data_IF_740606436112
#
_entry.id   IF_740606436112
#
_cell.length_a   1.000
_cell.length_b   1.000
_cell.length_c   1.000
_cell.angle_alpha   90.00
_cell.angle_beta   90.00
_cell.angle_gamma   90.00
#
_symmetry.space_group_name_H-M   'P 1'
#
loop_
_entity.id
_entity.type
_entity.pdbx_description
1 polymer ?
#
# COMPACT_ATOMS: atom_id res chain seq x y z
N UNK A 1 36.97 21.88 22.45
CA UNK A 1 36.47 23.59 22.12
C UNK A 1 34.91 22.94 22.21
N UNK A 2 33.96 24.46 21.27
CA UNK A 2 32.62 23.76 21.96
C UNK A 2 31.96 24.09 20.10
N UNK A 3 31.40 23.16 19.96
CA UNK A 3 30.24 23.21 18.58
C UNK A 3 28.89 24.33 18.76
N UNK A 4 28.55 24.94 18.11
CA UNK A 4 27.38 25.74 17.62
C UNK A 4 26.14 24.81 16.71
N UNK A 5 25.19 24.52 17.76
CA UNK A 5 24.74 23.77 17.06
C UNK A 5 23.19 24.51 17.20
N UNK A 6 22.70 24.49 16.25
CA UNK A 6 21.07 25.54 16.05
C UNK A 6 20.17 24.42 15.68
N UNK A 7 19.25 24.14 16.81
CA UNK A 7 18.14 22.98 17.56
C UNK A 7 16.99 23.30 16.27
N UNK A 8 16.41 22.61 15.33
CA UNK A 8 15.47 22.41 14.04
C UNK A 8 14.28 23.14 14.77
N UNK A 9 13.88 21.96 15.86
CA UNK A 9 12.95 22.38 16.02
C UNK A 9 12.51 23.84 17.23
N UNK A 10 13.43 24.65 17.71
CA UNK A 10 13.24 26.14 18.20
C UNK A 10 14.03 27.04 17.84
N UNK A 11 14.76 26.51 16.74
CA UNK A 11 16.32 27.83 16.32
C UNK A 11 16.79 28.02 17.50
N UNK A 12 16.84 27.03 18.67
CA UNK A 12 17.89 28.09 19.58
C UNK A 12 19.29 28.11 19.62
N UNK A 13 20.39 28.47 19.22
CA UNK A 13 21.82 27.99 18.88
C UNK A 13 22.33 28.00 20.38
N UNK A 14 22.64 26.27 20.62
CA UNK A 14 23.38 25.67 21.95
C UNK A 14 25.01 26.12 21.70
N UNK A 15 25.69 25.61 22.78
CA UNK A 15 27.10 25.46 22.51
C UNK A 15 26.94 24.28 23.39
N UNK A 16 27.83 23.07 22.38
CA UNK A 16 27.68 21.83 22.90
C UNK A 16 29.70 21.60 23.03
N UNK A 17 30.26 20.73 23.78
CA UNK A 17 31.15 20.22 24.03
C UNK A 17 31.42 19.23 22.91
N UNK A 18 32.99 19.25 22.30
CA UNK A 18 33.08 18.77 21.21
C UNK A 18 33.31 17.50 21.73
N UNK A 19 33.57 16.73 22.92
CA UNK A 19 33.63 15.59 23.43
C UNK A 19 31.96 14.89 23.12
N UNK A 20 31.06 15.96 23.24
CA UNK A 20 29.90 15.26 23.00
C UNK A 20 29.10 15.15 21.55
N UNK A 21 30.81 15.35 20.12
CA UNK A 21 30.06 15.06 19.15
C UNK A 21 30.03 13.30 18.79
N UNK A 22 28.73 12.97 17.70
CA UNK A 22 28.45 11.96 17.48
C UNK A 22 27.49 11.04 18.46
N UNK A 23 27.18 12.00 19.48
CA UNK A 23 26.17 11.59 20.48
C UNK A 23 24.94 12.05 20.66
N UNK A 24 23.88 11.06 20.82
CA UNK A 24 22.32 11.60 20.77
C UNK A 24 22.47 12.56 21.65
N UNK A 25 21.75 14.03 21.30
CA UNK A 25 21.64 14.98 22.23
C UNK A 25 20.02 15.33 22.52
N UNK A 26 20.04 16.43 23.59
CA UNK A 26 18.22 16.89 23.47
C UNK A 26 18.68 18.01 24.10
N UNK A 27 17.29 18.87 22.91
CA UNK A 27 17.52 20.95 23.39
C UNK A 27 16.45 20.85 24.26
N UNK A 28 17.38 22.13 25.43
CA UNK A 28 16.66 22.08 26.42
C UNK A 28 15.60 22.60 26.15
N UNK A 29 15.13 23.64 25.38
CA UNK A 29 13.74 23.70 25.02
C UNK A 29 12.48 23.53 24.54
N UNK A 30 12.79 22.48 23.45
CA UNK A 30 11.94 21.67 22.91
C UNK A 30 12.34 20.29 23.08
N UNK A 31 13.30 19.38 23.64
CA UNK A 31 13.09 18.22 24.38
C UNK A 31 13.26 17.61 22.88
N UNK A 32 13.22 18.08 21.78
CA UNK A 32 13.86 17.10 20.72
C UNK A 32 14.96 16.57 20.94
N UNK A 33 15.49 14.99 20.04
CA UNK A 33 16.22 14.58 19.77
C UNK A 33 17.47 14.83 18.67
N UNK A 34 18.56 15.09 18.81
CA UNK A 34 19.16 15.46 17.45
C UNK A 34 20.75 14.74 17.83
N UNK A 35 21.79 14.48 16.82
CA UNK A 35 22.67 13.79 16.91
C UNK A 35 23.74 14.89 16.49
N UNK A 36 24.81 15.67 17.31
CA UNK A 36 25.78 15.79 17.52
C UNK A 36 26.43 15.83 16.56
N UNK A 37 26.73 16.76 15.29
CA UNK A 37 27.92 16.91 14.31
C UNK A 37 29.11 16.67 14.55
N UNK A 38 29.88 15.58 14.05
CA UNK A 38 31.57 16.10 14.71
C UNK A 38 32.01 17.47 13.98
N UNK A 39 32.54 18.18 14.48
CA UNK A 39 33.58 19.51 14.23
C UNK A 39 34.36 18.84 12.74
N UNK A 40 34.14 19.21 11.53
CA UNK A 40 34.90 19.45 10.45
C UNK A 40 36.36 19.53 11.26
N UNK A 41 37.35 18.48 11.02
CA UNK A 41 38.94 18.79 11.45
C UNK A 41 39.10 20.33 10.87
N UNK A 42 39.07 20.71 11.43
CA UNK A 42 39.74 22.18 10.70
C UNK A 42 41.31 21.83 10.24
N UNK A 43 41.39 21.47 9.06
CA UNK A 43 42.58 20.80 7.88
C UNK A 43 43.34 22.45 7.77
N UNK A 44 43.75 22.77 8.60
CA UNK A 44 45.01 24.02 8.91
C UNK A 44 45.89 23.51 7.24
N UNK A 45 45.41 23.47 6.47
CA UNK A 45 45.63 22.89 4.99
C UNK A 45 46.82 24.28 4.71
N UNK A 46 48.17 23.94 5.25
CA UNK A 46 49.18 25.11 4.47
C UNK A 46 49.45 24.42 2.88
N UNK A 47 49.33 24.84 1.83
CA UNK A 47 49.26 24.48 0.70
C UNK A 47 50.46 23.88 0.39
N UNK A 48 50.34 22.20 0.06
CA UNK A 48 51.21 21.59 -0.83
C UNK A 48 50.48 19.96 -1.28
N UNK A 49 49.95 19.81 -2.50
CA UNK A 49 50.71 19.68 -3.63
C UNK A 49 51.59 18.63 -3.56
N UNK A 50 51.15 17.56 -3.90
CA UNK A 50 51.07 16.39 -4.78
C UNK A 50 50.51 14.94 -5.13
N UNK A 51 50.58 14.29 -6.38
CA UNK A 51 50.45 13.02 -6.65
C UNK A 51 49.36 11.79 -6.27
N UNK A 52 48.57 11.49 -7.63
CA UNK A 52 48.67 10.19 -7.80
C UNK A 52 48.02 8.66 -7.35
N UNK A 53 46.76 8.51 -7.51
CA UNK A 53 45.88 7.08 -6.89
C UNK A 53 47.34 6.01 -7.79
N UNK A 54 47.74 5.37 -7.40
CA UNK A 54 48.58 4.11 -8.00
C UNK A 54 48.37 2.74 -7.02
N UNK A 55 47.87 1.64 -7.61
CA UNK A 55 48.20 0.47 -6.97
C UNK A 55 46.88 0.19 -5.94
N UNK A 56 45.69 -0.93 -6.09
CA UNK A 56 45.67 -2.68 -6.41
C UNK A 56 46.74 -3.14 -5.83
N UNK A 57 46.08 -4.44 -5.51
CA UNK A 57 46.96 -5.30 -4.69
C UNK A 57 46.56 -5.15 -3.06
N UNK A 58 45.54 -6.11 -2.85
CA UNK A 58 45.26 -7.69 -2.34
C UNK A 58 45.83 -7.88 -1.12
N UNK A 59 45.27 -8.75 -0.05
CA UNK A 59 44.93 -9.17 1.23
C UNK A 59 44.97 -8.24 2.54
N UNK A 60 43.94 -8.78 2.94
CA UNK A 60 43.61 -9.98 4.38
C UNK A 60 42.23 -10.67 4.75
N UNK A 61 42.38 -11.67 4.95
CA UNK A 61 41.09 -12.12 5.62
C UNK A 61 41.35 -12.02 7.04
N UNK A 62 40.28 -10.63 7.26
CA UNK A 62 39.76 -10.30 9.04
C UNK A 62 38.24 -11.28 8.68
N UNK A 63 38.42 -12.47 9.29
CA UNK A 63 37.54 -13.13 10.59
C UNK A 63 36.93 -12.14 11.63
N UNK A 64 36.29 -11.42 11.16
CA UNK A 64 35.52 -10.95 12.39
C UNK A 64 34.52 -11.62 13.08
N UNK A 65 34.83 -11.48 14.80
CA UNK A 65 34.26 -12.63 15.45
C UNK A 65 32.81 -12.33 15.56
N UNK A 66 31.68 -12.62 15.00
CA UNK A 66 29.96 -12.28 15.57
C UNK A 66 29.76 -12.19 16.96
N UNK A 67 30.56 -10.86 17.90
CA UNK A 67 30.10 -10.34 18.91
C UNK A 67 28.80 -9.57 19.40
N UNK A 68 27.50 -10.16 19.56
CA UNK A 68 26.67 -10.01 21.06
C UNK A 68 25.86 -8.88 20.26
N UNK A 69 24.61 -9.55 19.73
CA UNK A 69 23.13 -8.87 19.98
C UNK A 69 23.08 -8.13 21.19
N UNK A 70 22.84 -7.08 21.19
CA UNK A 70 22.37 -5.85 22.52
C UNK A 70 21.68 -7.23 23.33
N UNK A 71 22.01 -7.56 24.27
CA UNK A 71 20.79 -7.85 25.47
C UNK A 71 19.52 -6.59 25.59
N UNK A 72 18.37 -6.80 25.00
CA UNK A 72 17.32 -6.39 25.28
C UNK A 72 16.82 -6.59 26.66
N UNK A 73 17.17 -5.36 27.34
CA UNK A 73 16.30 -5.54 28.75
C UNK A 73 15.23 -6.16 28.42
N UNK A 74 14.67 -6.50 29.61
CA UNK A 74 13.12 -6.97 29.25
C UNK A 74 12.02 -5.84 29.81
N UNK A 75 11.51 -5.72 28.89
CA UNK A 75 10.08 -4.58 29.15
C UNK A 75 9.34 -5.14 29.64
N UNK A 76 8.44 -4.41 30.73
CA UNK A 76 7.78 -4.94 31.86
C UNK A 76 6.38 -5.21 30.88
N UNK A 77 6.02 -6.72 31.43
CA UNK A 77 5.15 -7.19 30.73
C UNK A 77 3.91 -6.43 30.76
N UNK A 78 3.05 -5.85 29.60
CA UNK A 78 2.13 -4.52 29.52
C UNK A 78 1.36 -5.57 29.35
N UNK A 79 0.39 -6.24 30.68
CA UNK A 79 -0.70 -6.41 30.51
C UNK A 79 -2.02 -5.77 29.82
N UNK A 80 -2.25 -6.23 28.63
CA UNK A 80 -3.08 -5.58 27.45
C UNK A 80 -4.69 -5.50 28.27
N UNK A 81 -5.00 -6.05 29.43
CA UNK A 81 -6.50 -5.69 30.34
C UNK A 81 -6.44 -4.70 31.06
N UNK A 82 -5.34 -3.83 31.40
CA UNK A 82 -4.94 -3.03 32.32
C UNK A 82 -5.55 -1.44 31.87
N UNK A 83 -5.07 -1.38 30.76
CA UNK A 83 -5.47 0.45 29.67
C UNK A 83 -6.64 -0.18 29.34
N UNK A 84 -7.77 -0.67 29.64
CA UNK A 84 -9.02 -1.05 29.08
C UNK A 84 -9.90 -1.00 30.90
N UNK A 85 -9.08 -0.67 31.57
CA UNK A 85 -9.62 -0.74 32.92
C UNK A 85 -9.41 1.02 34.15
N UNK A 86 -9.12 1.90 33.19
CA UNK A 86 -8.56 3.06 34.16
C UNK A 86 -10.31 3.84 33.93
N UNK A 87 -10.27 4.46 35.62
CA UNK A 87 -11.53 5.13 35.71
C UNK A 87 -11.92 6.28 34.66
N UNK A 88 -13.13 6.62 34.48
CA UNK A 88 -13.80 8.09 34.08
C UNK A 88 -13.70 9.16 34.35
N UNK A 89 -12.95 9.97 34.80
CA UNK A 89 -13.23 11.20 34.83
C UNK A 89 -14.10 12.11 34.08
N UNK A 90 -15.02 12.28 34.57
CA UNK A 90 -16.01 13.52 34.41
C UNK A 90 -15.53 14.39 33.41
N UNK A 91 -16.51 15.16 32.83
CA UNK A 91 -17.53 16.40 32.53
C UNK A 91 -16.60 17.33 31.22
N UNK A 92 -17.14 17.29 30.44
CA UNK A 92 -17.94 18.44 30.22
C UNK A 92 -19.34 18.61 28.93
N UNK A 93 -20.84 18.77 29.04
CA UNK A 93 -21.48 18.70 28.23
C UNK A 93 -21.57 20.29 27.86
N UNK A 94 -21.92 20.73 26.41
CA UNK A 94 -23.90 21.16 26.26
C UNK A 94 -24.18 20.50 25.34
N UNK A 95 -25.42 20.45 25.27
CA UNK A 95 -26.77 21.03 24.45
C UNK A 95 -26.46 20.87 23.20
N UNK A 96 -27.68 19.45 22.24
CA UNK A 96 -28.69 20.13 22.25
C UNK A 96 -29.45 20.06 20.76
N UNK A 97 -29.68 19.36 20.08
CA UNK A 97 -30.59 19.78 18.94
C UNK A 97 -31.93 18.39 18.63
N UNK A 98 -32.58 18.61 18.73
CA UNK A 98 -33.66 17.69 19.04
C UNK A 98 -34.53 17.16 17.61
N UNK A 99 -34.27 15.55 16.90
CA UNK A 99 -35.05 15.24 15.63
C UNK A 99 -35.50 13.90 15.84
N UNK A 100 -37.03 13.78 16.47
CA UNK A 100 -37.59 13.15 16.52
C UNK A 100 -37.90 11.96 14.89
N UNK A 101 -37.35 10.73 14.98
CA UNK A 101 -37.24 9.60 14.11
C UNK A 101 -38.24 8.67 14.62
N UNK A 102 -39.11 8.66 13.98
CA UNK A 102 -40.02 7.42 14.50
C UNK A 102 -39.63 6.30 14.95
N UNK A 103 -39.80 5.41 15.87
CA UNK A 103 -39.56 4.73 16.45
C UNK A 103 -40.41 3.40 15.56
N UNK A 104 -39.72 3.02 14.93
CA UNK A 104 -40.23 1.59 13.82
C UNK A 104 -40.71 0.42 15.24
N UNK A 105 -41.96 0.17 15.36
CA UNK A 105 -42.07 -0.58 16.21
C UNK A 105 -41.37 -2.01 15.49
N UNK A 106 -41.13 -3.08 16.12
CA UNK A 106 -40.48 -4.34 15.85
C UNK A 106 -41.52 -5.28 15.88
N UNK A 107 -41.19 -6.07 14.63
CA UNK A 107 -42.73 -6.59 14.36
C UNK A 107 -43.19 -7.44 15.68
N UNK A 108 -43.58 -7.98 16.16
CA UNK A 108 -44.60 -8.68 17.31
C UNK A 108 -44.12 -10.21 16.51
N UNK A 109 -43.03 -11.12 17.30
CA UNK A 109 -43.28 -12.77 17.27
C UNK A 109 -44.67 -13.11 16.81
N UNK A 110 -45.55 -12.78 17.19
CA UNK A 110 -46.97 -13.07 16.68
C UNK A 110 -47.42 -12.49 15.22
N UNK A 111 -47.10 -11.78 14.88
CA UNK A 111 -46.87 -11.14 13.08
C UNK A 111 -46.37 -12.25 12.56
N UNK A 112 -44.61 -12.83 12.78
CA UNK A 112 -44.36 -13.54 12.26
C UNK A 112 -44.37 -15.13 12.38
N UNK A 113 -45.39 -15.89 13.00
CA UNK A 113 -45.69 -16.85 13.32
C UNK A 113 -47.00 -16.47 12.20
N UNK A 114 -47.54 -15.72 12.29
CA UNK A 114 -49.11 -15.38 11.16
C UNK A 114 -48.57 -15.45 9.83
N UNK A 115 -47.86 -15.28 9.12
CA UNK A 115 -47.08 -14.97 8.15
C UNK A 115 -46.33 -16.77 7.56
N UNK A 116 -45.80 -17.07 8.44
CA UNK A 116 -45.78 -18.69 8.62
C UNK A 116 -46.93 -19.38 7.61
N UNK A 117 -48.18 -19.97 8.58
CA UNK A 117 -49.42 -20.69 8.42
C UNK A 117 -49.53 -20.33 7.21
N UNK A 118 -49.95 -18.77 6.84
CA UNK A 118 -50.45 -18.89 5.09
C UNK A 118 -49.38 -19.19 4.03
N UNK A 119 -48.34 -19.22 4.16
CA UNK A 119 -47.86 -19.95 2.87
C UNK A 119 -47.85 -21.24 2.45
N UNK A 120 -48.16 -21.97 3.98
CA UNK A 120 -48.14 -23.42 3.43
C UNK A 120 -49.26 -23.87 2.97
N UNK A 121 -50.12 -23.21 3.02
CA UNK A 121 -51.27 -23.43 2.21
C UNK A 121 -51.78 -23.09 0.52
N UNK A 122 -50.67 -22.30 0.28
CA UNK A 122 -50.37 -21.77 -1.06
C UNK A 122 -49.47 -23.09 -2.03
N UNK A 123 -48.67 -23.26 -1.27
CA UNK A 123 -48.09 -24.57 -1.66
C UNK A 123 -48.75 -25.80 -2.13
N UNK A 124 -49.51 -26.19 -1.34
CA UNK A 124 -50.62 -27.49 -1.62
C UNK A 124 -51.17 -27.39 -2.56
N UNK A 125 -51.37 -25.74 -3.44
CA UNK A 125 -52.66 -26.07 -4.10
C UNK A 125 -52.17 -25.96 -5.23
N UNK A 126 -50.95 -25.97 -5.61
CA UNK A 126 -50.30 -25.90 -7.06
C UNK A 126 -49.33 -27.55 -7.68
N UNK A 127 -49.37 -28.37 -6.45
CA UNK A 127 -48.97 -29.61 -6.45
C UNK A 127 -50.03 -30.53 -7.27
N UNK A 128 -51.28 -30.18 -6.98
CA UNK A 128 -52.56 -30.64 -7.37
C UNK A 128 -53.35 -30.66 -8.86
N UNK A 129 -52.33 -30.53 -9.83
CA UNK A 129 -53.38 -29.89 -11.11
C UNK A 129 -52.05 -30.27 -12.63
N UNK A 130 -51.25 -30.89 -12.10
CA UNK A 130 -50.48 -32.11 -13.09
C UNK A 130 -50.32 -33.12 -12.78
N UNK A 131 -50.95 -33.91 -12.98
CA UNK A 131 -50.39 -35.01 -13.83
C UNK A 131 -51.57 -35.77 -13.96
N UNK A 132 -52.26 -35.93 -15.85
CA UNK A 132 -53.49 -37.24 -15.98
C UNK A 132 -52.77 -38.02 -16.58
N UNK A 133 -52.73 -39.31 -17.14
CA UNK A 133 -52.99 -40.13 -18.22
C UNK A 133 -52.12 -40.60 -18.87
N UNK A 134 -51.47 -41.81 -18.22
CA UNK A 134 -50.74 -42.99 -19.46
C UNK A 134 -51.15 -44.59 -18.88
N UNK A 135 -51.27 -45.28 -19.57
CA UNK A 135 -52.12 -46.69 -19.19
C UNK A 135 -51.38 -47.77 -18.32
N UNK A 136 -52.55 -48.62 -17.82
CA UNK A 136 -51.62 -49.74 -17.36
C UNK A 136 -51.33 -50.98 -18.51
N UNK A 137 -50.47 -51.18 -18.02
CA UNK A 137 -50.01 -52.90 -18.79
C UNK A 137 -50.48 -53.43 -17.34
N UNK A 138 -50.79 -54.87 -17.41
CA UNK A 138 -50.74 -56.04 -16.45
C UNK A 138 -50.03 -56.77 -17.08
N UNK A 139 -48.72 -56.47 -16.28
CA UNK A 139 -47.64 -57.46 -16.22
C UNK A 139 -46.92 -57.89 -14.92
N UNK A 140 -47.03 -59.44 -14.55
CA UNK A 140 -46.01 -60.20 -13.81
C UNK A 140 -46.48 -59.80 -12.02
N UNK A 141 -47.84 -60.71 -12.15
CA UNK A 141 -47.71 -60.87 -10.47
C UNK A 141 -46.66 -61.70 -9.63
N UNK A 142 -45.41 -62.03 -10.44
CA UNK A 142 -44.17 -63.24 -9.98
C UNK A 142 -42.76 -62.28 -9.55
N UNK A 143 -42.91 -61.15 -9.20
CA UNK A 143 -41.33 -60.40 -8.57
C UNK A 143 -41.80 -59.81 -7.58
N UNK A 144 -42.83 -60.20 -6.73
CA UNK A 144 -42.93 -59.72 -5.15
C UNK A 144 -42.16 -61.35 -4.56
N UNK A 145 -41.86 -62.16 -4.59
CA UNK A 145 -41.11 -62.67 -3.73
C UNK A 145 -39.31 -62.27 -3.58
N UNK A 146 -39.14 -60.69 -4.60
CA UNK A 146 -37.45 -60.76 -3.74
C UNK A 146 -38.05 -59.34 -3.51
N UNK A 147 -38.96 -58.53 -3.11
CA UNK A 147 -39.15 -57.08 -2.54
C UNK A 147 -39.08 -57.34 -1.24
N UNK A 148 -39.41 -58.42 -0.33
CA UNK A 148 -39.63 -58.48 1.20
C UNK A 148 -37.71 -58.95 1.66
N UNK A 149 -37.51 -59.49 1.12
CA UNK A 149 -35.68 -59.41 1.24
C UNK A 149 -35.09 -58.46 0.77
N UNK A 150 -35.49 -57.64 0.10
CA UNK A 150 -34.71 -56.32 -0.74
C UNK A 150 -35.15 -55.15 0.24
N UNK A 151 -36.40 -55.36 0.98
CA UNK A 151 -37.08 -53.99 2.19
C UNK A 151 -36.19 -54.56 3.18
N UNK A 152 -35.99 -55.71 3.31
CA UNK A 152 -35.32 -56.14 4.67
C UNK A 152 -33.68 -55.93 5.18
N UNK A 153 -32.79 -56.03 3.55
CA UNK A 153 -31.77 -55.77 3.31
C UNK A 153 -31.06 -53.91 3.77
N UNK A 154 -32.58 -53.21 3.10
CA UNK A 154 -32.11 -52.00 2.97
C UNK A 154 -32.25 -51.66 4.62
N UNK A 155 -33.24 -52.21 5.10
CA UNK A 155 -33.25 -51.88 6.79
C UNK A 155 -32.34 -52.13 7.54
N UNK A 156 -31.75 -53.52 7.14
CA UNK A 156 -30.71 -53.79 8.32
C UNK A 156 -29.26 -52.76 7.82
N UNK A 157 -28.94 -51.81 6.33
CA UNK A 157 -28.26 -51.31 5.94
C UNK A 157 -28.73 -49.97 6.42
N UNK A 158 -29.96 -49.65 6.69
CA UNK A 158 -30.26 -48.12 6.94
C UNK A 158 -29.82 -48.49 8.56
N UNK A 159 -29.68 -49.63 9.16
CA UNK A 159 -29.51 -49.60 10.49
C UNK A 159 -27.58 -50.05 11.00
N UNK A 160 -26.95 -50.11 9.85
CA UNK A 160 -25.76 -50.31 10.19
C UNK A 160 -25.18 -49.07 9.65
N UNK A 161 -25.86 -47.89 8.94
CA UNK A 161 -25.14 -47.18 8.50
C UNK A 161 -25.80 -46.05 9.56
N UNK A 162 -26.69 -45.74 10.13
CA UNK A 162 -26.80 -45.10 11.35
C UNK A 162 -26.29 -45.57 12.80
N UNK A 163 -25.65 -46.51 13.25
CA UNK A 163 -25.06 -47.07 13.95
C UNK A 163 -23.50 -46.93 13.84
N UNK A 164 -22.78 -46.72 12.69
CA UNK A 164 -21.69 -46.30 12.24
C UNK A 164 -21.68 -44.67 12.21
N UNK A 165 -22.62 -44.14 11.67
CA UNK A 165 -22.30 -42.53 11.53
C UNK A 165 -21.73 -41.73 13.25
N UNK A 166 -20.76 -41.45 12.71
CA UNK A 166 -20.02 -40.41 13.64
C UNK A 166 -21.30 -40.15 14.52
N UNK A 167 -21.73 -39.92 15.93
CA UNK A 167 -22.47 -39.20 16.70
C UNK A 167 -21.57 -38.17 16.71
N UNK A 168 -22.05 -37.03 15.95
CA UNK A 168 -21.77 -35.33 15.87
C UNK A 168 -22.42 -35.09 17.40
N UNK A 169 -21.49 -34.51 18.53
CA UNK A 169 -22.01 -34.30 19.64
C UNK A 169 -23.27 -33.26 19.39
N UNK A 170 -24.66 -33.03 20.10
CA UNK A 170 -25.53 -32.00 20.16
C UNK A 170 -24.86 -30.59 19.84
N UNK A 171 -23.84 -30.51 21.07
CA UNK A 171 -23.04 -29.01 20.99
C UNK A 171 -22.48 -28.63 19.39
N UNK A 172 -21.87 -29.84 18.60
CA UNK A 172 -20.88 -29.48 17.39
C UNK A 172 -21.97 -29.13 16.19
N UNK A 173 -23.01 -29.86 16.42
CA UNK A 173 -24.29 -29.27 15.42
C UNK A 173 -24.93 -28.06 15.47
N UNK A 174 -25.29 -27.78 17.03
CA UNK A 174 -25.04 -26.32 16.88
C UNK A 174 -24.43 -25.15 16.66
N UNK A 175 -23.29 -25.37 16.72
CA UNK A 175 -21.94 -24.59 16.61
C UNK A 175 -22.12 -24.55 14.69
N UNK A 176 -22.23 -25.93 14.06
CA UNK A 176 -21.99 -25.71 13.08
C UNK A 176 -23.14 -24.67 12.17
N UNK A 177 -24.37 -25.17 12.78
CA UNK A 177 -25.60 -23.92 12.67
C UNK A 177 -25.18 -22.30 12.69
N UNK A 178 -24.96 -22.12 13.72
CA UNK A 178 -24.02 -20.91 13.75
C UNK A 178 -23.00 -19.99 13.24
N UNK A 179 -22.57 -21.38 12.83
CA UNK A 179 -21.32 -20.82 12.09
C UNK A 179 -22.01 -20.46 10.52
N UNK A 180 -23.52 -21.32 10.07
CA UNK A 180 -23.83 -21.60 8.50
C UNK A 180 -24.48 -20.19 8.53
N UNK A 181 -25.17 -20.17 9.85
CA UNK A 181 -25.91 -18.56 9.58
C UNK A 181 -25.39 -17.67 9.35
N UNK A 182 -24.30 -17.03 9.94
CA UNK A 182 -23.06 -16.44 10.71
C UNK A 182 -22.44 -16.30 8.71
N UNK A 183 -22.56 -17.38 8.21
CA UNK A 183 -21.47 -17.25 6.89
C UNK A 183 -22.75 -16.87 5.78
N UNK A 184 -23.71 -17.10 6.02
CA UNK A 184 -24.87 -16.24 4.97
C UNK A 184 -25.17 -15.06 5.42
N UNK A 185 -25.35 -14.61 6.66
CA UNK A 185 -25.40 -12.86 7.36
C UNK A 185 -23.70 -12.20 6.33
N UNK A 186 -22.93 -12.58 6.77
CA UNK A 186 -21.93 -12.22 6.09
C UNK A 186 -21.58 -12.11 4.65
N UNK A 187 -21.93 -13.15 3.53
CA UNK A 187 -22.36 -13.16 2.27
C UNK A 187 -22.92 -12.57 1.68
N UNK A 188 -24.58 -12.38 2.44
CA UNK A 188 -25.67 -11.71 1.91
C UNK A 188 -25.99 -10.40 2.49
N UNK A 189 -25.55 -10.03 3.73
CA UNK A 189 -25.45 -8.26 4.02
C UNK A 189 -24.29 -7.67 4.37
N UNK A 190 -23.44 -8.27 4.61
CA UNK A 190 -21.79 -7.89 5.24
C UNK A 190 -21.19 -7.68 4.07
N UNK A 191 -21.07 -8.42 3.38
CA UNK A 191 -20.06 -8.69 2.42
C UNK A 191 -20.10 -7.46 1.03
N UNK A 192 -21.25 -7.30 0.71
CA UNK A 192 -21.45 -5.84 -0.35
C UNK A 192 -21.43 -4.78 0.28
N UNK A 193 -21.64 -4.28 1.41
CA UNK A 193 -21.50 -3.13 2.40
C UNK A 193 -20.00 -2.96 2.81
N UNK A 194 -19.34 -4.36 2.97
CA UNK A 194 -17.88 -4.08 3.02
C UNK A 194 -17.08 -4.19 1.52
N UNK A 195 -17.28 -4.40 0.68
CA UNK A 195 -17.06 -4.27 -0.68
C UNK A 195 -17.04 -2.91 -0.92
N UNK A 196 -18.26 -2.06 -0.73
CA UNK A 196 -18.78 -0.52 -0.75
C UNK A 196 -17.82 0.38 -0.28
N UNK A 197 -17.52 0.07 0.82
CA UNK A 197 -16.90 0.91 1.77
C UNK A 197 -15.08 0.68 1.40
N UNK A 198 -14.58 -0.98 0.84
CA UNK A 198 -13.58 -0.68 0.43
C UNK A 198 -13.43 0.01 -0.85
N UNK A 199 -13.91 0.52 -1.84
CA UNK A 199 -14.35 1.45 -3.06
C UNK A 199 -14.16 1.97 -2.69
N UNK A 200 -14.97 3.01 -1.81
CA UNK A 200 -15.07 3.79 -0.97
C UNK A 200 -13.74 4.53 -0.74
N UNK A 201 -12.69 4.02 0.33
CA UNK A 201 -11.63 3.83 0.89
C UNK A 201 -10.69 3.81 -0.48
N UNK A 202 -10.61 3.20 -1.07
CA UNK A 202 -9.30 3.12 -2.27
C UNK A 202 -9.70 4.31 -3.33
N UNK A 203 -10.89 4.81 -3.56
CA UNK A 203 -11.45 5.78 -4.76
C UNK A 203 -10.58 7.31 -3.48
N UNK A 204 -11.03 7.45 -2.38
CA UNK A 204 -10.51 8.17 -1.21
C UNK A 204 -9.05 8.77 -1.32
N UNK A 205 -8.57 7.11 -1.31
CA UNK A 205 -7.10 7.23 -1.16
C UNK A 205 -6.38 7.68 -2.70
N UNK A 206 -6.81 6.74 -3.59
CA UNK A 206 -6.45 7.33 -5.03
C UNK A 206 -6.86 8.92 -5.17
N UNK A 207 -7.57 9.60 -5.32
CA UNK A 207 -7.96 11.08 -4.62
C UNK A 207 -7.03 11.77 -3.97
N UNK A 208 -6.75 11.66 -2.82
CA UNK A 208 -5.94 12.30 -1.80
C UNK A 208 -4.58 11.84 -2.57
N UNK A 209 -3.91 10.80 -2.53
CA UNK A 209 -2.81 10.63 -4.14
C UNK A 209 -2.79 10.98 -5.13
N UNK A 210 -3.74 11.39 -5.46
CA UNK A 210 -3.63 12.09 -6.99
C UNK A 210 -2.70 13.49 -6.73
N UNK A 211 -1.69 13.48 -6.64
CA UNK A 211 -0.60 14.64 -6.73
C UNK A 211 -1.68 15.17 -7.59
N UNK A 212 -1.92 16.70 -7.14
CA UNK A 212 -2.34 17.53 -8.22
C UNK A 212 -1.14 18.85 -8.97
N UNK A 213 -0.01 18.51 -9.74
CA UNK A 213 0.91 19.25 -10.05
C UNK A 213 0.25 20.64 -9.54
N UNK A 214 0.66 21.55 -8.71
CA UNK A 214 0.52 22.81 -8.67
C UNK A 214 1.76 24.00 -8.80
N UNK A 215 2.44 23.23 -9.83
CA UNK A 215 3.47 24.26 -10.06
C UNK A 215 3.39 24.94 -11.34
N UNK A 216 4.82 25.10 -11.88
CA UNK A 216 4.90 25.63 -13.03
C UNK A 216 4.26 25.71 -14.39
N UNK A 217 3.87 25.66 -14.97
CA UNK A 217 2.88 25.03 -16.30
C UNK A 217 4.38 23.96 -17.18
N UNK A 218 3.46 22.81 -17.30
CA UNK A 218 4.90 22.05 -17.51
C UNK A 218 4.89 22.14 -19.61
N UNK A 219 5.48 21.99 -20.29
CA UNK A 219 5.68 21.39 -21.53
C UNK A 219 5.71 20.47 -21.82
N UNK A 220 5.33 19.52 -23.20
CA UNK A 220 6.13 18.02 -23.48
C UNK A 220 7.53 18.55 -24.27
N UNK A 221 8.30 18.26 -23.85
CA UNK A 221 9.64 17.98 -24.15
C UNK A 221 10.25 16.34 -24.60
N UNK A 222 10.18 16.50 -26.13
CA UNK A 222 10.24 15.81 -27.03
C UNK A 222 11.55 15.82 -26.94
N UNK A 223 12.88 14.78 -27.55
CA UNK A 223 14.17 14.64 -28.29
C UNK A 223 14.84 12.68 -29.00
N UNK A 224 16.01 13.56 -29.42
CA UNK A 224 16.28 12.13 -30.04
C UNK A 224 17.99 12.07 -29.69
N UNK A 225 18.25 11.38 -29.35
CA UNK A 225 19.97 11.33 -29.18
C UNK A 225 20.47 10.33 -30.10
N UNK A 226 21.37 10.92 -31.11
CA UNK A 226 22.18 10.33 -31.94
C UNK A 226 23.74 9.87 -31.81
N UNK A 227 24.02 8.88 -31.46
CA UNK A 227 25.50 8.74 -30.91
C UNK A 227 26.33 7.97 -32.32
N UNK A 228 27.23 8.54 -33.00
CA UNK A 228 27.96 7.77 -33.78
C UNK A 228 28.69 6.57 -33.45
N UNK A 229 28.74 5.84 -31.69
CA UNK A 229 29.40 5.21 -31.34
C UNK A 229 28.65 3.66 -30.85
N UNK A 230 27.06 3.96 -31.35
CA UNK A 230 26.67 2.46 -30.58
C UNK A 230 25.37 2.92 -29.56
N UNK A 231 24.86 1.70 -29.65
CA UNK A 231 23.29 1.75 -28.47
C UNK A 231 22.84 2.89 -27.90
N UNK A 232 22.06 3.63 -28.24
CA UNK A 232 21.44 4.43 -27.14
C UNK A 232 20.58 4.28 -26.62
N UNK A 233 19.86 2.96 -26.44
CA UNK A 233 18.68 2.39 -25.76
C UNK A 233 19.08 2.78 -24.04
N UNK A 234 18.46 3.10 -23.46
CA UNK A 234 18.38 2.93 -21.71
C UNK A 234 19.58 4.15 -20.99
N UNK A 235 20.16 5.37 -22.20
CA UNK A 235 20.76 6.51 -21.56
C UNK A 235 19.73 7.28 -20.99
N UNK A 236 19.94 7.72 -19.70
CA UNK A 236 19.40 9.11 -18.34
C UNK A 236 19.64 10.09 -19.08
N UNK A 237 18.60 11.17 -19.60
CA UNK A 237 18.81 12.25 -19.86
C UNK A 237 18.24 13.27 -18.24
N UNK A 238 19.17 14.10 -18.26
CA UNK A 238 18.98 15.08 -16.99
C UNK A 238 18.76 16.51 -17.14
N UNK A 239 17.48 17.16 -17.78
CA UNK A 239 17.59 18.67 -17.50
C UNK A 239 17.57 19.59 -16.52
N UNK A 240 19.02 20.00 -16.01
CA UNK A 240 18.80 20.66 -15.16
C UNK A 240 18.81 22.39 -15.06
N UNK A 241 18.04 23.14 -14.80
CA UNK A 241 17.90 24.26 -14.91
C UNK A 241 19.00 25.07 -14.51
N UNK A 242 19.45 25.87 -15.29
CA UNK A 242 20.47 27.03 -15.18
C UNK A 242 20.03 27.81 -14.29
N UNK A 243 20.54 28.03 -13.29
CA UNK A 243 19.51 29.01 -12.19
C UNK A 243 20.07 30.45 -12.73
N UNK A 244 19.07 31.25 -12.74
CA UNK A 244 18.73 33.00 -12.91
C UNK A 244 19.04 33.29 -11.39
N UNK A 245 18.85 32.79 -10.51
CA UNK A 245 18.75 33.58 -9.24
C UNK A 245 17.79 32.74 -8.19
N UNK A 246 17.91 32.84 -6.61
CA UNK A 246 17.38 32.68 -5.50
C UNK A 246 15.86 32.17 -5.34
N UNK A 247 15.11 32.65 -6.49
CA UNK A 247 13.87 32.38 -6.73
C UNK A 247 13.64 31.46 -7.55
N UNK A 248 14.21 30.57 -8.20
CA UNK A 248 13.87 29.84 -9.26
C UNK A 248 14.13 28.16 -8.48
N UNK A 249 12.49 28.44 -8.39
CA UNK A 249 11.94 26.79 -8.22
C UNK A 249 11.69 26.02 -8.94
N UNK A 250 12.28 26.06 -10.22
CA UNK A 250 12.52 24.94 -11.18
C UNK A 250 13.42 24.01 -10.76
N UNK A 251 12.84 22.06 -10.92
CA UNK A 251 13.61 21.38 -10.61
C UNK A 251 14.15 20.65 -11.56
N UNK A 252 15.14 20.30 -11.62
CA UNK A 252 15.42 18.96 -12.67
C UNK A 252 14.88 18.21 -13.13
N UNK A 253 14.55 18.06 -14.75
CA UNK A 253 13.30 17.16 -15.10
C UNK A 253 14.53 15.58 -15.93
N UNK A 254 13.86 14.79 -16.39
CA UNK A 254 14.89 13.51 -16.22
C UNK A 254 13.88 12.48 -17.02
N UNK A 255 14.59 11.60 -18.03
CA UNK A 255 13.83 11.44 -19.00
C UNK A 255 14.66 9.87 -19.54
N UNK A 256 14.45 8.99 -20.16
CA UNK A 256 14.99 7.65 -20.54
C UNK A 256 15.01 7.44 -21.80
N UNK A 257 16.04 7.20 -22.81
CA UNK A 257 16.18 6.78 -24.17
C UNK A 257 15.50 5.46 -24.44
N UNK A 258 14.76 5.17 -25.37
CA UNK A 258 14.38 4.31 -25.90
C UNK A 258 15.31 3.70 -26.73
N UNK A 259 15.28 2.45 -28.10
CA UNK A 259 16.04 1.53 -28.64
C UNK A 259 16.37 2.62 -29.99
N UNK A 260 15.42 3.72 -30.50
CA UNK A 260 15.72 4.60 -31.20
C UNK A 260 16.41 5.82 -31.49
N UNK A 261 16.45 6.13 -29.68
CA UNK A 261 17.23 7.29 -29.14
C UNK A 261 16.44 8.13 -28.47
N UNK A 262 15.04 7.92 -29.06
CA UNK A 262 13.82 9.11 -28.56
C UNK A 262 13.67 8.88 -26.91
N UNK A 263 13.50 10.19 -26.71
CA UNK A 263 13.47 10.14 -25.04
C UNK A 263 12.26 11.17 -25.03
N UNK A 264 11.67 11.01 -23.98
CA UNK A 264 10.81 11.78 -23.48
C UNK A 264 11.13 12.06 -22.06
N UNK A 265 11.05 13.81 -21.52
CA UNK A 265 10.96 14.41 -19.97
C UNK A 265 10.02 14.10 -19.53
N UNK A 266 10.28 14.13 -18.13
CA UNK A 266 9.44 14.03 -17.35
C UNK A 266 9.70 14.64 -15.86
N UNK A 267 9.50 15.97 -15.50
CA UNK A 267 9.75 16.57 -14.35
C UNK A 267 9.64 15.85 -12.85
N UNK A 268 8.36 15.52 -12.70
CA UNK A 268 8.44 14.52 -11.22
C UNK A 268 7.71 13.48 -12.01
N UNK A 269 7.97 12.56 -11.51
CA UNK A 269 7.01 11.06 -12.22
C UNK A 269 5.33 11.52 -11.68
N UNK A 270 4.06 11.25 -11.78
CA UNK A 270 4.17 10.98 -13.23
C UNK A 270 3.97 12.00 -13.89
N UNK A 271 4.03 13.67 -13.69
CA UNK A 271 4.10 14.80 -14.78
C UNK A 271 5.11 14.73 -15.57
N UNK A 272 4.50 14.75 -17.14
CA UNK A 272 5.35 14.83 -18.26
C UNK A 272 5.48 15.94 -18.66
N UNK A 273 6.82 16.64 -19.15
CA UNK A 273 7.69 17.23 -19.90
C UNK A 273 8.05 18.34 -18.92
N UNK A 274 8.32 19.42 -19.54
CA UNK A 274 9.39 20.50 -18.07
C UNK A 274 8.99 21.80 -18.30
N UNK A 275 9.26 22.43 -16.93
CA UNK A 275 9.00 24.23 -17.30
C UNK A 275 9.61 24.77 -17.77
N UNK A 276 9.13 25.93 -18.55
CA UNK A 276 9.59 26.81 -19.67
C UNK A 276 10.83 27.28 -18.98
N UNK A 277 12.21 27.56 -19.41
CA UNK A 277 13.40 28.47 -19.88
C UNK A 277 14.37 27.78 -20.23
N UNK A 278 15.97 28.00 -19.71
CA UNK A 278 17.09 27.43 -20.07
C UNK A 278 17.86 26.28 -19.10
N UNK A 279 17.85 25.24 -19.66
CA UNK A 279 18.41 24.15 -18.54
C UNK A 279 19.73 23.53 -19.37
N UNK A 280 20.73 22.97 -18.60
CA UNK A 280 21.60 22.17 -18.84
C UNK A 280 21.47 20.80 -18.88
N UNK A 281 21.82 19.95 -19.94
CA UNK A 281 21.63 18.59 -20.50
C UNK A 281 22.50 18.26 -19.96
N UNK A 282 22.57 16.85 -18.92
CA UNK A 282 23.31 15.89 -18.89
C UNK A 282 23.07 14.56 -19.03
N UNK A 283 23.71 13.65 -19.54
CA UNK A 283 23.50 12.57 -20.34
C UNK A 283 24.24 11.37 -19.43
N UNK A 284 23.62 10.85 -18.83
CA UNK A 284 23.74 9.80 -18.13
C UNK A 284 24.18 7.91 -18.79
N UNK A 285 25.11 7.50 -18.63
CA UNK A 285 25.28 6.16 -19.34
C UNK A 285 24.00 5.20 -18.21
N UNK A 286 24.43 4.27 -18.72
CA UNK A 286 23.74 2.80 -17.87
C UNK A 286 24.36 2.69 -16.68
N UNK A 287 25.73 3.01 -16.85
CA UNK A 287 26.46 2.60 -15.24
C UNK A 287 26.38 3.40 -14.62
N UNK A 288 25.39 5.08 -14.72
CA UNK A 288 25.25 6.12 -13.71
C UNK A 288 26.48 7.35 -13.91
N UNK A 289 27.10 6.45 -15.31
CA UNK A 289 28.39 7.95 -15.34
C UNK A 289 28.27 8.49 -16.22
N UNK A 290 28.57 10.10 -15.93
CA UNK A 290 28.09 11.06 -16.84
C UNK A 290 29.10 11.08 -18.18
N UNK A 291 28.60 11.42 -19.30
CA UNK A 291 28.58 11.43 -20.54
C UNK A 291 29.14 12.65 -21.13
N UNK A 292 30.48 12.89 -21.53
CA UNK A 292 30.85 14.20 -21.99
C UNK A 292 30.57 14.28 -23.11
N UNK A 293 29.52 15.55 -22.96
CA UNK A 293 28.70 16.31 -24.35
C UNK A 293 30.15 17.41 -25.14
N UNK A 294 30.41 17.06 -26.33
CA UNK A 294 30.93 18.44 -27.20
C UNK A 294 30.40 19.95 -26.83
N UNK A 295 31.56 20.98 -26.44
CA UNK A 295 30.95 21.93 -25.95
C UNK A 295 29.81 22.92 -26.92
N UNK A 296 29.25 23.14 -26.18
CA UNK A 296 27.95 24.13 -26.65
C UNK A 296 26.68 23.61 -27.01
N UNK A 297 26.72 22.05 -26.72
CA UNK A 297 25.45 21.50 -27.06
C UNK A 297 24.28 20.96 -25.68
N UNK A 298 25.60 21.62 -24.57
CA UNK A 298 24.90 21.39 -23.14
C UNK A 298 23.35 22.24 -22.88
N UNK A 299 23.43 23.37 -23.25
CA UNK A 299 22.53 24.39 -22.52
C UNK A 299 21.26 24.24 -23.72
N UNK A 300 19.89 24.17 -23.45
CA UNK A 300 18.80 24.13 -24.09
C UNK A 300 18.06 25.31 -23.50
N UNK A 301 16.94 25.49 -24.28
CA UNK A 301 15.62 26.13 -23.77
C UNK A 301 14.35 25.77 -23.85
N UNK A 302 13.32 25.92 -23.30
CA UNK A 302 12.35 25.13 -23.32
C UNK A 302 11.50 26.55 -23.29
N UNK A 303 10.78 26.61 -23.90
CA UNK A 303 9.58 28.03 -24.49
C UNK A 303 7.75 27.14 -24.50
N UNK A 304 7.50 27.89 -24.10
CA UNK A 304 5.96 27.59 -23.46
C UNK A 304 5.21 27.60 -24.79
N UNK A 305 5.72 28.48 -25.91
CA UNK A 305 4.49 28.29 -27.15
C UNK A 305 5.36 27.46 -28.32
N UNK A 306 6.68 26.78 -28.18
CA UNK A 306 6.68 26.25 -29.72
C UNK A 306 7.38 24.22 -29.03
N UNK A 307 6.97 23.76 -30.08
CA UNK A 307 7.76 22.40 -30.16
C UNK A 307 8.92 21.96 -29.88
N UNK A 308 8.82 21.78 -28.20
CA UNK A 308 10.32 21.70 -27.39
C UNK A 308 11.12 20.22 -28.24
N UNK A 309 11.25 20.13 -29.38
CA UNK A 309 11.89 18.88 -29.90
C UNK A 309 13.70 19.13 -30.49
N UNK A 310 14.61 18.32 -29.46
CA UNK A 310 15.83 18.66 -29.34
C UNK A 310 16.33 17.15 -29.74
N UNK A 311 17.93 17.61 -30.85
CA UNK A 311 18.30 16.35 -31.17
C UNK A 311 19.74 16.72 -30.33
N UNK A 312 19.98 15.81 -29.52
CA UNK A 312 21.55 15.48 -29.04
C UNK A 312 22.43 14.62 -29.82
N UNK A 313 23.83 15.05 -30.01
CA UNK A 313 24.30 14.65 -30.25
C UNK A 313 25.77 14.28 -29.25
N UNK A 314 25.71 13.08 -29.09
CA UNK A 314 26.44 12.20 -28.16
C UNK A 314 28.13 12.23 -29.09
#
# INVERSE_FOLDING_TARGET
MTIRYTCHGCESVLKIKDEKAGTNGRCPKCKMEFVVPFPADDIDGDAHGHSKPVMDALVDDVDMPIELTPEVEDSPDIDPLEILSGPATTARTPEARSGSVATEKKPSVAELMREFEAGKKKERKKDAASDVSGPATPASAEQTAGSAANALSRAYQQKRDSANAPRVSAKDAEIAAQRAMLMEFLKKKAGPVAAAVVILLSGYYWYMNREVYSGLPLYPVNGKVISQAGGVDGLRIQFMPVSTGTDDTRSSAEGVTTADGSFYLSYIAPFEGAPAGKYEIIVYGKAGAPLVLPEGTSIVTVTDSGKNDFEIKL
#
